data_IF_521347776863
#
_entry.id   IF_521347776863
#
_cell.length_a   1.000
_cell.length_b   1.000
_cell.length_c   1.000
_cell.angle_alpha   90.00
_cell.angle_beta   90.00
_cell.angle_gamma   90.00
#
_symmetry.space_group_name_H-M   'P 1'
#
loop_
_entity.id
_entity.type
_entity.pdbx_description
1 polymer ?
#
# COMPACT_ATOMS: atom_id res chain seq x y z
N UNK A 1 -17.25 0.81 -16.66
CA UNK A 1 -17.91 -0.54 -16.91
C UNK A 1 -17.48 -1.11 -15.61
N UNK A 2 -18.23 -1.97 -14.58
CA UNK A 2 -17.60 -2.41 -13.44
C UNK A 2 -17.33 -3.64 -14.23
N UNK A 3 -16.00 -3.90 -13.29
CA UNK A 3 -15.05 -5.41 -13.47
C UNK A 3 -15.59 -6.44 -12.93
N UNK A 4 -15.89 -5.65 -11.00
CA UNK A 4 -15.96 -6.79 -10.28
C UNK A 4 -17.25 -6.18 -9.80
N UNK A 5 -18.48 -7.47 -10.24
CA UNK A 5 -19.95 -7.07 -9.53
C UNK A 5 -19.98 -7.81 -8.40
N UNK A 6 -19.79 -9.00 -7.96
CA UNK A 6 -20.25 -10.12 -7.11
C UNK A 6 -19.05 -10.83 -6.40
N UNK A 7 -18.80 -10.40 -4.84
CA UNK A 7 -18.59 -11.63 -4.22
C UNK A 7 -19.10 -12.57 -3.41
N UNK A 8 -18.67 -13.36 -3.18
CA UNK A 8 -19.20 -14.18 -1.67
C UNK A 8 -18.20 -14.38 -0.55
N UNK A 9 -18.20 -14.04 1.03
CA UNK A 9 -17.56 -14.23 1.56
C UNK A 9 -17.75 -16.17 2.17
N UNK A 10 -16.47 -16.61 1.64
CA UNK A 10 -16.22 -18.38 1.75
C UNK A 10 -15.55 -18.60 3.13
N UNK A 11 -15.04 -17.61 3.99
CA UNK A 11 -14.75 -18.00 5.05
C UNK A 11 -14.27 -17.29 6.05
N UNK A 12 -14.63 -17.58 7.60
CA UNK A 12 -13.80 -16.89 8.78
C UNK A 12 -12.48 -17.88 9.33
N UNK A 13 -11.82 -17.23 9.40
CA UNK A 13 -10.60 -18.52 10.28
C UNK A 13 -9.84 -17.36 11.04
N UNK A 14 -9.76 -17.75 12.39
CA UNK A 14 -8.51 -17.08 13.52
C UNK A 14 -7.41 -16.91 12.89
N UNK A 15 -6.92 -15.48 12.96
CA UNK A 15 -5.57 -15.40 12.22
C UNK A 15 -4.57 -16.46 13.04
N UNK A 16 -3.92 -16.80 12.19
CA UNK A 16 -2.75 -17.56 12.88
C UNK A 16 -1.25 -16.68 13.60
N UNK A 17 -1.37 -15.31 13.14
CA UNK A 17 -0.15 -14.65 13.25
C UNK A 17 -0.77 -13.81 14.80
N UNK A 18 -2.06 -13.74 15.20
CA UNK A 18 -2.48 -13.27 15.59
C UNK A 18 -4.10 -13.84 16.37
N UNK A 19 -4.27 -13.94 16.93
CA UNK A 19 -5.33 -14.88 17.48
C UNK A 19 -6.57 -14.11 17.97
N UNK A 20 -6.25 -12.92 18.51
CA UNK A 20 -7.51 -12.10 18.60
C UNK A 20 -8.23 -11.59 17.10
N UNK A 21 -7.53 -11.61 16.20
CA UNK A 21 -8.10 -11.12 15.34
C UNK A 21 -8.73 -12.13 14.35
N UNK A 22 -9.12 -12.27 12.63
CA UNK A 22 -9.46 -12.70 12.27
C UNK A 22 -9.42 -12.65 10.42
N UNK A 23 -9.27 -13.87 9.76
CA UNK A 23 -8.28 -14.07 8.76
C UNK A 23 -9.80 -14.34 7.56
N UNK A 24 -10.88 -13.48 6.66
CA UNK A 24 -11.57 -13.56 6.10
C UNK A 24 -11.04 -13.58 4.74
N UNK A 25 -11.90 -14.82 3.91
CA UNK A 25 -11.28 -15.65 2.64
C UNK A 25 -12.45 -15.50 1.58
N UNK A 26 -12.51 -14.40 0.14
CA UNK A 26 -14.03 -14.04 -0.39
C UNK A 26 -13.28 -14.98 -2.02
N UNK A 27 -14.42 -15.35 -2.31
CA UNK A 27 -14.09 -15.92 -3.79
C UNK A 27 -15.41 -14.63 -4.50
N UNK A 28 -14.56 -14.06 -5.83
CA UNK A 28 -14.77 -13.13 -6.83
C UNK A 28 -15.28 -13.74 -7.83
N UNK A 29 -16.77 -13.49 -8.31
CA UNK A 29 -17.42 -13.43 -9.46
C UNK A 29 -16.47 -13.69 -10.69
N UNK A 30 -15.89 -12.18 -10.68
CA UNK A 30 -15.50 -12.21 -12.22
C UNK A 30 -14.05 -11.94 -11.92
N UNK A 31 -13.36 -12.17 -13.28
CA UNK A 31 -11.46 -12.46 -12.73
C UNK A 31 -10.59 -10.85 -13.12
N UNK A 32 -10.30 -10.56 -12.04
CA UNK A 32 -9.93 -9.88 -11.99
C UNK A 32 -8.37 -9.12 -11.87
N UNK A 33 -7.55 -10.26 -12.71
CA UNK A 33 -6.01 -10.43 -13.31
C UNK A 33 -5.59 -9.37 -13.97
N UNK A 34 -6.76 -8.74 -14.84
CA UNK A 34 -6.09 -7.56 -15.53
C UNK A 34 -5.96 -5.67 -14.93
N UNK A 35 -6.68 -5.83 -14.18
CA UNK A 35 -6.41 -4.53 -13.24
C UNK A 35 -5.32 -5.05 -11.98
N UNK A 36 -4.55 -5.67 -11.43
CA UNK A 36 -3.66 -5.87 -10.55
C UNK A 36 -2.59 -5.00 -10.83
N UNK A 37 -1.95 -5.38 -12.40
CA UNK A 37 -0.78 -4.41 -12.76
C UNK A 37 -1.00 -2.39 -12.91
N UNK A 38 -2.34 -2.35 -12.73
CA UNK A 38 -2.59 -0.89 -12.44
C UNK A 38 -2.99 -0.17 -10.94
N UNK A 39 -3.61 -1.38 -10.26
CA UNK A 39 -3.49 -1.46 -8.40
C UNK A 39 -1.91 -1.47 -7.85
N UNK A 40 -1.45 -2.06 -8.59
CA UNK A 40 0.30 -2.37 -8.42
C UNK A 40 1.04 -1.14 -8.75
N UNK A 41 0.40 0.10 -9.62
CA UNK A 41 1.07 1.52 -9.94
C UNK A 41 0.20 2.64 -8.92
N UNK A 42 -0.86 2.30 -8.46
CA UNK A 42 -1.62 3.10 -7.33
C UNK A 42 -1.58 2.96 -6.18
N UNK A 43 -1.47 2.00 -5.74
CA UNK A 43 -1.41 1.34 -4.21
C UNK A 43 0.25 1.33 -3.55
N UNK A 44 0.28 2.26 -2.60
CA UNK A 44 1.31 2.73 -1.94
C UNK A 44 1.79 1.15 -1.40
N UNK A 45 3.09 0.77 -1.12
CA UNK A 45 3.81 -0.36 -0.31
C UNK A 45 3.07 -2.06 -1.30
N UNK A 46 2.37 -1.36 -2.10
CA UNK A 46 1.67 -2.94 -2.80
C UNK A 46 3.10 -4.03 -3.15
N UNK A 47 3.04 -5.43 -3.46
CA UNK A 47 3.89 -5.73 -3.92
C UNK A 47 3.37 -6.75 -5.00
N UNK A 48 3.48 -7.20 -6.12
CA UNK A 48 3.00 -7.76 -7.50
C UNK A 48 3.93 -8.84 -7.78
N UNK A 49 3.12 -10.05 -7.54
CA UNK A 49 3.72 -11.36 -8.61
C UNK A 49 3.21 -11.23 -9.80
N UNK A 50 3.59 -10.99 -11.10
CA UNK A 50 3.30 -11.79 -12.21
C UNK A 50 3.17 -12.74 -12.29
N UNK A 51 4.03 -13.94 -12.10
CA UNK A 51 4.20 -15.08 -12.79
C UNK A 51 3.06 -15.70 -11.34
N UNK A 52 2.24 -15.50 -10.52
CA UNK A 52 1.11 -15.67 -9.82
C UNK A 52 -0.03 -14.56 -9.83
N UNK A 53 0.03 -14.18 -11.00
CA UNK A 53 -0.98 -12.76 -10.91
C UNK A 53 -1.90 -12.53 -9.30
N UNK A 54 -1.20 -12.03 -8.64
CA UNK A 54 -1.23 -11.89 -6.81
C UNK A 54 -0.28 -10.57 -6.86
N UNK A 55 -1.43 -10.08 -6.09
CA UNK A 55 -1.05 -8.24 -5.00
C UNK A 55 -0.97 -8.19 -3.95
N UNK A 56 0.08 -8.22 -3.60
CA UNK A 56 -0.33 -7.77 -1.65
C UNK A 56 -0.23 -6.79 -1.31
N UNK A 57 -0.96 -6.11 -0.47
CA UNK A 57 -1.00 -4.68 0.21
C UNK A 57 -1.28 -4.64 1.75
N UNK A 58 -0.85 -3.52 2.29
CA UNK A 58 -0.91 -3.34 3.50
C UNK A 58 -1.82 -2.50 3.87
N UNK A 59 -2.70 -2.48 5.21
CA UNK A 59 -3.54 -1.35 5.01
C UNK A 59 -3.96 -1.62 6.53
N UNK A 60 -3.75 -0.61 7.36
CA UNK A 60 -4.63 -0.43 8.97
C UNK A 60 -3.79 -1.68 9.75
N UNK A 61 -2.88 -2.42 9.34
CA UNK A 61 -1.88 -2.98 10.08
C UNK A 61 -2.47 -4.80 9.05
N UNK A 62 -3.39 -4.91 8.50
CA UNK A 62 -3.57 -5.77 7.55
C UNK A 62 -3.09 -6.01 6.85
N UNK A 63 -3.10 -7.25 6.61
CA UNK A 63 -2.29 -7.82 5.28
C UNK A 63 -3.59 -8.05 4.21
N UNK A 64 -3.67 -7.91 2.93
CA UNK A 64 -4.65 -8.27 1.85
C UNK A 64 -3.88 -8.46 0.80
N UNK A 65 -4.14 -9.64 0.31
CA UNK A 65 -3.50 -10.46 -1.35
C UNK A 65 -5.16 -10.68 -1.72
N UNK A 66 -4.89 -10.14 -3.57
CA UNK A 66 -5.59 -10.14 -3.99
C UNK A 66 -5.14 -11.23 -5.42
N UNK A 67 -5.88 -12.01 -5.67
CA UNK A 67 -5.15 -13.46 -6.87
C UNK A 67 -7.15 -13.20 -7.41
N UNK A 68 -6.57 -13.77 -8.66
CA UNK A 68 -7.54 -13.44 -9.93
C UNK A 68 -9.27 -13.66 -9.79
N UNK A 69 -9.44 -14.73 -9.20
CA UNK A 69 -10.66 -14.88 -8.63
C UNK A 69 -10.83 -15.04 -6.87
N UNK A 70 -10.24 -14.39 -5.77
CA UNK A 70 -10.13 -14.81 -4.99
C UNK A 70 -9.16 -13.63 -4.32
N UNK A 71 -10.02 -12.99 -2.85
CA UNK A 71 -9.12 -11.87 -1.80
C UNK A 71 -9.14 -12.79 -0.63
N UNK A 72 -8.34 -12.41 0.27
CA UNK A 72 -7.73 -13.00 1.27
C UNK A 72 -7.36 -11.47 2.10
N UNK A 73 -8.33 -11.38 3.63
CA UNK A 73 -7.88 -10.31 4.34
C UNK A 73 -7.17 -10.58 5.71
N UNK A 74 -6.09 -10.60 6.03
CA UNK A 74 -5.64 -10.88 6.93
C UNK A 74 -5.44 -10.26 8.25
N UNK A 75 -5.73 -10.38 9.69
CA UNK A 75 -5.25 -9.58 10.90
C UNK A 75 -6.85 -7.96 10.95
N UNK A 76 -8.05 -8.56 10.06
CA UNK A 76 -9.11 -7.77 10.18
C UNK A 76 -9.64 -7.95 12.30
N UNK A 77 -10.19 -7.55 12.36
CA UNK A 77 -10.87 -7.27 13.69
C UNK A 77 -12.04 -8.70 14.18
N UNK A 78 -12.58 -8.52 13.15
CA UNK A 78 -14.01 -9.46 13.34
C UNK A 78 -14.42 -9.64 11.25
N UNK A 79 -15.67 -10.38 11.27
CA UNK A 79 -15.84 -10.80 10.09
C UNK A 79 -16.89 -9.30 9.10
N UNK A 80 -17.23 -8.38 9.89
CA UNK A 80 -18.21 -6.91 9.38
C UNK A 80 -16.90 -6.19 9.07
N UNK A 81 -15.86 -5.98 9.95
CA UNK A 81 -14.74 -5.16 9.69
C UNK A 81 -14.20 -5.68 7.97
N UNK A 82 -14.19 -7.12 7.82
CA UNK A 82 -13.58 -7.59 6.07
C UNK A 82 -14.54 -7.43 5.35
N UNK A 83 -15.93 -7.88 5.49
CA UNK A 83 -16.45 -7.35 4.69
C UNK A 83 -16.56 -5.36 4.85
N UNK A 84 -16.62 -4.81 5.32
CA UNK A 84 -16.33 -3.57 4.78
C UNK A 84 -15.00 -3.07 4.25
N UNK A 85 -13.85 -3.78 4.21
CA UNK A 85 -12.33 -3.95 3.87
C UNK A 85 -13.30 -4.50 2.09
N UNK A 86 -13.56 -5.46 2.34
CA UNK A 86 -13.93 -6.02 0.59
C UNK A 86 -14.70 -5.25 -0.21
N UNK A 87 -15.49 -4.52 0.21
CA UNK A 87 -16.66 -3.62 -0.11
C UNK A 87 -15.53 -2.34 -0.65
N UNK A 88 -14.82 -1.73 -0.08
CA UNK A 88 -13.70 -0.71 -0.18
C UNK A 88 -13.05 -1.41 -1.22
N UNK A 89 -12.73 -2.64 -1.18
CA UNK A 89 -12.12 -3.27 -1.97
C UNK A 89 -12.31 -3.24 -3.67
N UNK A 90 -13.49 -3.27 -3.45
CA UNK A 90 -14.65 -3.86 -4.92
C UNK A 90 -14.32 -2.70 -5.79
N UNK A 91 -15.01 -1.77 -4.66
CA UNK A 91 -15.05 0.27 -5.40
C UNK A 91 -13.85 0.73 -5.76
N UNK A 92 -12.70 0.26 -4.98
CA UNK A 92 -11.22 0.73 -5.68
C UNK A 92 -10.93 -0.30 -6.86
N UNK A 93 -11.23 -1.49 -7.42
CA UNK A 93 -10.66 -2.42 -8.32
C UNK A 93 -11.74 -1.40 -9.56
N UNK A 94 -12.93 -1.24 -9.07
CA UNK A 94 -14.06 -0.94 -10.09
C UNK A 94 -13.30 0.73 -10.97
N UNK A 95 -12.86 1.01 -9.67
CA UNK A 95 -12.62 2.69 -9.73
C UNK A 95 -11.20 2.70 -10.61
N UNK A 96 -9.88 1.83 -10.37
CA UNK A 96 -8.64 1.39 -11.11
C UNK A 96 -9.31 1.29 -12.27
N UNK A 97 -10.36 -0.11 -12.65
CA UNK A 97 -10.38 -0.68 -14.03
C UNK A 97 -10.93 0.69 -15.25
N UNK A 98 -12.15 1.56 -14.69
CA UNK A 98 -12.58 2.26 -15.47
C UNK A 98 -11.62 3.54 -15.79
N UNK A 99 -10.49 3.86 -14.72
CA UNK A 99 -9.36 4.66 -15.64
C UNK A 99 -8.52 3.92 -15.80
N UNK A 100 -8.31 3.20 -16.06
CA UNK A 100 -7.07 2.26 -16.93
C UNK A 100 -6.43 2.62 -17.96
N UNK A 101 -6.84 3.92 -18.46
CA UNK A 101 -6.51 4.45 -19.91
C UNK A 101 -5.79 5.76 -19.32
N UNK A 102 -5.81 6.10 -18.14
CA UNK A 102 -4.93 7.10 -17.71
C UNK A 102 -3.92 6.47 -16.84
N UNK A 103 -3.80 5.50 -16.32
CA UNK A 103 -2.76 4.68 -15.49
C UNK A 103 -1.94 3.85 -16.25
N UNK A 104 -0.38 3.95 -16.15
CA UNK A 104 0.58 2.89 -16.90
C UNK A 104 0.59 2.01 -15.82
N UNK A 105 -0.06 0.45 -16.26
CA UNK A 105 0.18 -0.43 -16.03
C UNK A 105 1.84 -1.00 -15.15
N UNK A 106 2.03 -1.43 -13.89
CA UNK A 106 3.65 -1.91 -13.36
C UNK A 106 3.60 -3.34 -13.45
N UNK A 107 3.74 -4.31 -14.13
CA UNK A 107 4.34 -5.47 -14.15
C UNK A 107 5.46 -5.79 -13.32
N UNK A 108 6.45 -4.95 -12.70
CA UNK A 108 7.38 -5.46 -11.94
C UNK A 108 6.89 -5.95 -11.00
N UNK A 109 7.98 -6.67 -10.03
CA UNK A 109 8.09 -6.32 -8.60
C UNK A 109 8.81 -5.27 -8.38
N UNK A 110 8.50 -4.53 -7.43
CA UNK A 110 8.49 -2.71 -6.79
C UNK A 110 9.71 -3.84 -5.75
N UNK A 111 11.42 -3.31 -6.32
CA UNK A 111 11.60 -3.03 -5.45
C UNK A 111 11.72 -3.00 -3.70
N UNK A 112 11.57 -4.01 -2.58
CA UNK A 112 11.51 -3.80 -1.42
C UNK A 112 12.20 -2.69 -0.37
N UNK A 113 11.45 -1.67 -0.66
CA UNK A 113 12.32 0.02 -0.16
C UNK A 113 12.41 -0.56 1.35
N UNK A 114 13.79 -1.24 1.80
CA UNK A 114 13.95 -0.79 3.40
C UNK A 114 14.07 0.33 4.25
N UNK A 115 13.36 0.62 5.12
CA UNK A 115 13.67 1.93 5.97
C UNK A 115 14.93 2.17 5.96
N UNK A 116 15.98 1.45 5.88
CA UNK A 116 17.74 1.96 5.73
C UNK A 116 18.25 2.54 4.43
N UNK A 117 17.04 2.15 3.63
CA UNK A 117 17.46 2.74 2.10
C UNK A 117 17.09 4.39 2.81
N UNK A 118 15.74 4.22 3.02
CA UNK A 118 15.10 5.68 3.30
C UNK A 118 15.75 6.52 4.09
N UNK A 119 16.29 5.98 5.49
CA UNK A 119 17.03 6.59 6.16
C UNK A 119 18.21 7.17 5.98
N UNK A 120 19.46 6.46 5.18
CA UNK A 120 20.46 6.68 4.45
C UNK A 120 20.19 7.95 3.71
N UNK A 121 19.10 8.35 3.23
CA UNK A 121 18.75 9.53 2.42
C UNK A 121 18.19 11.19 3.53
N UNK A 122 17.78 10.58 4.74
CA UNK A 122 17.21 11.43 5.49
C UNK A 122 18.31 12.10 6.13
N UNK A 123 18.25 13.50 7.00
CA UNK A 123 19.44 14.49 7.55
C UNK A 123 19.95 13.58 8.95
N UNK A 124 19.22 13.04 9.38
CA UNK A 124 19.69 11.86 10.53
C UNK A 124 20.17 12.24 11.64
N UNK A 125 19.55 13.72 11.99
CA UNK A 125 19.68 15.16 13.23
C UNK A 125 18.77 14.46 14.25
N UNK A 126 18.17 13.33 13.96
CA UNK A 126 17.09 12.83 15.13
C UNK A 126 16.23 14.26 15.91
N UNK A 127 16.21 15.62 14.96
CA UNK A 127 15.55 16.49 15.79
C UNK A 127 14.05 16.67 16.14
N UNK A 128 13.70 15.78 16.29
CA UNK A 128 12.06 15.35 16.26
C UNK A 128 11.00 15.95 15.78
N UNK A 129 11.67 17.24 14.94
CA UNK A 129 10.93 18.17 14.46
C UNK A 129 9.23 17.88 13.31
N UNK A 130 9.58 16.47 13.40
CA UNK A 130 8.33 15.67 12.59
C UNK A 130 7.66 14.79 13.30
N UNK A 131 8.06 14.56 14.81
CA UNK A 131 6.86 14.44 15.94
C UNK A 131 7.61 12.92 15.90
N UNK A 132 8.68 12.33 15.56
CA UNK A 132 9.38 11.30 15.88
C UNK A 132 10.20 11.01 16.75
N UNK A 133 10.93 10.13 17.11
CA UNK A 133 12.10 10.13 18.06
C UNK A 133 13.45 10.20 17.30
N UNK A 134 13.79 9.31 16.14
CA UNK A 134 14.42 9.24 15.51
C UNK A 134 14.43 8.99 14.31
N UNK A 135 15.04 9.33 12.94
CA UNK A 135 14.69 9.60 11.67
C UNK A 135 14.57 8.32 11.32
N UNK A 136 14.97 7.05 11.83
CA UNK A 136 14.79 5.63 11.60
C UNK A 136 13.34 6.03 11.94
N UNK A 137 13.13 6.39 12.44
CA UNK A 137 11.33 5.70 13.26
C UNK A 137 10.73 6.49 12.10
N UNK A 138 10.89 7.43 11.43
CA UNK A 138 10.47 8.42 10.85
C UNK A 138 10.20 7.49 9.29
N UNK A 139 11.22 6.94 9.08
CA UNK A 139 11.82 6.16 7.86
C UNK A 139 10.83 4.91 7.90
N UNK A 140 10.69 4.44 8.75
CA UNK A 140 9.73 3.70 9.15
C UNK A 140 8.29 3.84 8.84
N UNK A 141 7.64 4.49 9.62
CA UNK A 141 6.41 5.38 9.29
C UNK A 141 6.04 5.61 8.47
N UNK A 142 6.97 6.21 7.32
CA UNK A 142 6.95 6.80 6.07
C UNK A 142 6.52 5.42 4.84
N UNK A 143 7.71 4.79 5.07
CA UNK A 143 6.97 3.46 4.10
C UNK A 143 5.63 2.65 4.40
N UNK A 144 5.51 2.89 5.68
CA UNK A 144 3.98 2.50 6.38
C UNK A 144 2.88 3.11 6.40
N UNK A 145 3.31 4.24 5.36
CA UNK A 145 2.16 5.76 5.03
C UNK A 145 1.57 6.05 5.95
N UNK A 146 2.00 6.59 7.22
CA UNK A 146 1.92 6.62 8.52
C UNK A 146 2.59 8.10 8.17
N UNK A 147 3.26 8.39 7.64
CA UNK A 147 4.31 9.95 7.27
C UNK A 147 4.59 10.19 6.08
N UNK A 148 4.77 11.58 6.33
CA UNK A 148 4.71 12.44 4.41
C UNK A 148 6.38 12.69 4.76
N UNK A 149 7.04 12.75 3.30
CA UNK A 149 8.03 12.92 2.98
C UNK A 149 8.08 14.72 3.79
N UNK A 150 7.32 15.36 3.15
CA UNK A 150 7.31 17.06 3.89
C UNK A 150 7.29 17.23 5.07
N UNK A 151 7.24 16.46 6.08
CA UNK A 151 6.66 16.28 7.51
C UNK A 151 8.45 16.48 8.01
N UNK A 152 9.48 16.11 7.52
CA UNK A 152 10.42 16.35 7.64
C UNK A 152 11.15 17.48 7.28
N UNK A 153 11.05 18.41 7.87
CA UNK A 153 11.48 19.85 7.75
C UNK A 153 12.74 20.30 7.35
N UNK A 154 13.72 19.48 8.25
CA UNK A 154 15.63 19.35 7.99
C UNK A 154 15.81 19.11 6.54
N UNK A 155 14.77 18.11 6.06
CA UNK A 155 14.95 17.30 4.53
C UNK A 155 15.11 18.61 3.63
N UNK A 156 14.06 19.54 3.49
CA UNK A 156 14.60 20.56 2.85
C UNK A 156 14.75 21.90 3.09
N UNK A 157 16.04 21.47 3.67
CA UNK A 157 17.30 22.71 3.77
C UNK A 157 17.84 22.44 2.43
N UNK A 158 18.59 23.95 1.97
CA UNK A 158 19.41 23.78 0.80
C UNK A 158 20.65 22.35 1.35
N UNK A 159 21.08 22.41 2.38
CA UNK A 159 22.19 21.74 2.71
C UNK A 159 21.48 20.14 1.89
N UNK A 160 20.19 19.82 2.14
CA UNK A 160 19.78 18.05 2.11
C UNK A 160 18.58 18.36 0.58
N UNK A 161 19.42 19.35 -0.22
CA UNK A 161 18.07 19.18 -1.31
C UNK A 161 18.37 18.08 -2.58
N UNK A 162 20.00 17.83 -2.52
CA UNK A 162 19.99 16.27 -3.36
C UNK A 162 19.81 14.91 -2.97
N UNK A 163 19.84 14.70 -1.36
CA UNK A 163 18.87 13.68 -0.73
C UNK A 163 17.22 14.08 -1.15
N UNK A 164 16.98 15.10 -0.64
CA UNK A 164 15.28 15.27 -1.13
C UNK A 164 15.08 14.75 -2.47
N UNK A 165 15.50 15.21 -3.50
CA UNK A 165 15.48 14.55 -4.60
C UNK A 165 15.47 12.74 -5.32
N UNK A 166 16.86 12.83 -4.35
CA UNK A 166 16.81 11.16 -4.74
C UNK A 166 16.00 10.18 -3.88
N UNK A 167 15.62 10.94 -2.74
CA UNK A 167 14.49 10.33 -2.06
C UNK A 167 12.94 10.00 -2.66
N UNK A 168 12.61 11.35 -3.11
CA UNK A 168 11.41 11.50 -4.11
C UNK A 168 11.49 10.23 -5.46
N UNK A 169 12.65 10.48 -5.80
CA UNK A 169 12.41 9.77 -7.31
C UNK A 169 12.29 8.11 -6.38
N UNK A 170 12.86 7.70 -5.28
CA UNK A 170 13.55 6.51 -5.04
C UNK A 170 12.04 6.17 -4.47
N UNK A 171 10.94 6.62 -4.05
CA UNK A 171 10.02 6.95 -3.58
C UNK A 171 9.16 6.24 -4.36
N UNK A 172 9.07 7.50 -5.47
CA UNK A 172 8.16 7.23 -6.90
C UNK A 172 8.09 6.25 -7.37
N UNK A 173 9.62 5.75 -7.70
CA UNK A 173 10.07 4.35 -8.11
C UNK A 173 9.86 3.20 -7.77
N UNK A 174 9.56 2.91 -6.56
CA UNK A 174 9.29 1.94 -5.81
C UNK A 174 7.81 2.02 -5.35
N UNK A 175 7.24 2.98 -5.84
CA UNK A 175 5.53 2.90 -5.92
C UNK A 175 4.59 3.67 -4.43
N UNK A 176 5.99 4.18 -3.60
CA UNK A 176 5.48 5.09 -2.56
C UNK A 176 4.53 6.29 -2.58
N UNK A 177 4.77 6.90 -4.73
CA UNK A 177 4.06 7.71 -4.43
C UNK A 177 5.44 9.16 -4.02
N UNK A 178 4.99 10.12 -4.61
CA UNK A 178 6.55 11.40 -4.37
C UNK A 178 6.27 11.82 -2.65
N UNK A 179 5.57 11.08 -1.91
CA UNK A 179 5.72 11.47 -0.50
C UNK A 179 5.07 12.60 0.11
N UNK A 180 4.74 13.38 -1.13
CA UNK A 180 4.31 15.21 -0.72
C UNK A 180 2.28 15.01 -0.42
N UNK A 181 2.15 13.63 -0.95
CA UNK A 181 0.49 14.14 -1.02
C UNK A 181 -0.27 12.87 -0.11
N UNK A 182 -1.18 13.07 0.73
CA UNK A 182 -1.81 12.05 0.94
C UNK A 182 -2.53 11.74 -0.08
N UNK A 183 -2.99 11.11 -0.67
CA UNK A 183 -4.17 10.77 -1.24
C UNK A 183 -5.02 10.31 0.12
N UNK A 184 -5.83 11.26 -0.50
CA UNK A 184 -7.20 11.41 0.94
C UNK A 184 -8.19 10.03 0.75
N UNK A 185 -8.13 9.01 1.02
CA UNK A 185 -8.93 8.08 1.24
C UNK A 185 -9.44 8.69 2.04
N UNK A 186 -10.85 9.27 1.09
CA UNK A 186 -12.19 9.69 2.06
C UNK A 186 -12.67 8.62 2.24
N UNK A 187 -13.05 8.50 3.46
CA UNK A 187 -13.17 7.39 4.68
C UNK A 187 -14.81 6.67 4.11
#
# INVERSE_FOLDING_TARGET
MMLLINYRLLRVLSCLADPDKVRAIFELGEDIREVLPYLNTTMRGSIYNHEFSALTLKKDGMIISLYPYKVTIAKADDEAHALRIMEWLKDLINETYENRSEIEPNFGKRGELKALDVYKLLPRTNCRECGELTCLAFAVRLLGGERMVRECSPLFRPEHIEKQGVLINLLKDTGYGDGLEVQSVHG
#
